data_IF_478417248244
#
_entry.id   IF_478417248244
#
_cell.length_a   1.000
_cell.length_b   1.000
_cell.length_c   1.000
_cell.angle_alpha   90.00
_cell.angle_beta   90.00
_cell.angle_gamma   90.00
#
_symmetry.space_group_name_H-M   'P 1'
#
loop_
_entity.id
_entity.type
_entity.pdbx_description
1 polymer ?
#
# COMPACT_ATOMS: atom_id res chain seq x y z
N UNK A 1 -7.37 14.73 7.26
CA UNK A 1 -6.92 14.53 6.03
C UNK A 1 -7.09 13.00 5.42
N UNK A 2 -7.17 13.11 4.18
CA UNK A 2 -7.34 11.82 3.27
C UNK A 2 -6.32 11.18 2.65
N UNK A 3 -5.78 10.57 3.29
CA UNK A 3 -4.23 9.74 2.47
C UNK A 3 -4.55 9.24 1.50
N UNK A 4 -4.46 8.52 0.01
CA UNK A 4 -4.49 7.86 -0.56
C UNK A 4 -3.17 7.57 -0.85
N UNK A 5 -2.92 6.52 -1.91
CA UNK A 5 -1.45 5.59 -2.16
C UNK A 5 -1.86 4.94 -3.51
N UNK A 6 -1.19 5.19 -4.57
CA UNK A 6 -0.65 4.99 -6.02
C UNK A 6 0.27 3.97 -5.48
N UNK A 7 0.11 3.26 -5.86
CA UNK A 7 1.07 1.80 -6.57
C UNK A 7 1.11 0.85 -7.20
N UNK A 8 2.60 1.58 -7.70
CA UNK A 8 3.23 0.57 -8.75
C UNK A 8 4.21 -0.61 -8.65
N UNK A 9 4.56 -1.69 -9.41
CA UNK A 9 5.35 -2.59 -9.38
C UNK A 9 6.73 -2.21 -10.67
N UNK A 10 7.73 -2.79 -9.40
CA UNK A 10 8.96 -2.81 -9.77
C UNK A 10 9.58 -4.28 -10.24
N UNK A 11 10.36 -4.69 -10.83
CA UNK A 11 10.96 -5.74 -11.13
C UNK A 11 11.46 -6.58 -10.12
N UNK A 12 11.79 -5.97 -8.98
CA UNK A 12 12.75 -6.25 -7.62
C UNK A 12 11.78 -5.70 -6.66
N UNK A 13 10.63 -4.26 -6.64
CA UNK A 13 10.46 -3.62 -5.39
C UNK A 13 8.85 -3.13 -6.18
N UNK A 14 8.26 -2.81 -5.32
CA UNK A 14 7.09 -1.97 -4.67
C UNK A 14 7.01 -0.61 -4.59
N UNK A 15 6.69 0.13 -5.29
CA UNK A 15 6.79 1.59 -5.06
C UNK A 15 5.63 1.92 -4.82
N UNK A 16 4.85 2.87 -3.99
CA UNK A 16 3.63 3.43 -3.37
C UNK A 16 4.00 4.95 -2.95
N UNK A 17 3.10 5.80 -3.51
CA UNK A 17 3.41 7.15 -3.85
C UNK A 17 1.79 7.40 -3.15
N UNK A 18 2.05 8.27 -1.94
CA UNK A 18 1.08 8.95 -0.73
C UNK A 18 0.41 9.96 -1.85
N UNK A 19 -0.31 10.58 -1.33
CA UNK A 19 -0.68 11.80 -2.17
C UNK A 19 -0.26 13.17 -1.06
N UNK A 20 0.37 12.88 0.06
CA UNK A 20 1.25 13.83 0.84
C UNK A 20 2.45 14.14 0.08
N UNK A 21 2.98 13.59 -0.92
CA UNK A 21 3.84 13.41 -1.65
C UNK A 21 5.28 12.25 -1.11
N UNK A 22 4.55 11.59 -0.14
CA UNK A 22 5.49 10.29 0.46
C UNK A 22 5.87 9.58 -0.14
N UNK A 23 7.02 8.98 -0.68
CA UNK A 23 7.16 7.83 -1.59
C UNK A 23 7.94 6.83 -0.56
N UNK A 24 7.15 5.32 -0.63
CA UNK A 24 7.28 4.40 -0.26
C UNK A 24 8.13 2.90 -1.03
N UNK A 25 9.33 2.46 -0.89
CA UNK A 25 9.61 1.34 -1.45
C UNK A 25 10.02 0.48 -0.59
N UNK A 26 9.46 -1.00 -1.35
CA UNK A 26 9.86 -2.13 0.06
C UNK A 26 9.77 -3.10 -1.48
N UNK A 27 10.31 -3.96 -0.69
CA UNK A 27 11.07 -5.68 -1.51
C UNK A 27 9.08 -6.27 -1.89
N UNK A 28 8.65 -6.13 -0.68
CA UNK A 28 7.62 -7.12 -0.82
C UNK A 28 6.48 -6.01 -0.45
N UNK A 29 4.96 -6.76 -1.27
CA UNK A 29 3.67 -6.04 -0.87
C UNK A 29 3.27 -5.95 1.11
N UNK A 30 3.97 -7.27 1.30
CA UNK A 30 3.38 -7.05 3.18
C UNK A 30 4.58 -5.73 3.69
N UNK A 31 5.69 -5.46 3.80
CA UNK A 31 5.99 -4.78 3.84
C UNK A 31 5.28 -3.09 3.27
N UNK A 32 5.09 -3.18 1.72
CA UNK A 32 4.78 -2.05 1.62
C UNK A 32 3.24 -1.75 2.05
N UNK A 33 2.23 -2.34 2.39
CA UNK A 33 1.31 -2.54 3.40
C UNK A 33 1.24 -2.03 4.70
N UNK A 34 2.34 -2.99 5.64
CA UNK A 34 2.30 -2.18 7.30
C UNK A 34 3.15 -0.69 6.68
N UNK A 35 3.97 -0.28 5.76
CA UNK A 35 3.97 1.06 5.37
C UNK A 35 3.32 2.03 5.33
N UNK A 36 2.54 1.47 4.62
CA UNK A 36 1.35 2.48 4.08
C UNK A 36 0.18 2.20 5.43
N UNK A 37 -0.03 1.45 6.24
CA UNK A 37 -0.65 1.68 7.23
C UNK A 37 -0.52 2.50 8.30
N UNK A 38 0.89 2.33 8.57
CA UNK A 38 1.83 3.22 9.42
C UNK A 38 1.53 4.67 9.23
N UNK A 39 1.79 4.92 7.58
CA UNK A 39 1.44 6.02 6.94
C UNK A 39 0.13 6.66 7.45
N UNK A 40 -1.02 5.98 8.31
CA UNK A 40 -2.37 5.95 7.78
C UNK A 40 -3.22 5.83 6.53
N UNK A 41 -2.73 5.12 5.53
CA UNK A 41 -3.68 4.46 4.28
C UNK A 41 -4.42 3.51 4.69
N UNK A 42 -5.67 3.88 4.66
CA UNK A 42 -6.41 2.94 4.50
C UNK A 42 -6.52 1.40 3.30
N UNK A 43 -7.03 0.60 3.49
CA UNK A 43 -7.15 -0.51 2.84
C UNK A 43 -8.07 -0.09 1.48
N UNK A 44 -9.04 0.51 1.77
CA UNK A 44 -10.07 1.20 0.60
C UNK A 44 -9.36 2.59 -0.10
N UNK A 45 -8.17 3.02 0.32
CA UNK A 45 -7.78 4.14 -0.65
C UNK A 45 -6.10 3.82 -1.24
N UNK A 46 -5.84 2.49 -1.30
CA UNK A 46 -4.87 2.13 -2.03
C UNK A 46 -5.17 1.99 -3.23
N UNK A 47 -4.63 2.92 -4.44
CA UNK A 47 -5.30 2.41 -5.68
C UNK A 47 -3.75 1.92 -6.67
N UNK A 48 -4.05 1.04 -7.72
CA UNK A 48 -3.26 0.77 -8.76
C UNK A 48 -2.63 1.99 -9.62
N UNK A 49 -1.62 2.56 -9.71
CA UNK A 49 -1.46 3.25 -10.64
C UNK A 49 -0.67 3.54 -11.55
N UNK A 50 -0.86 3.75 -12.91
CA UNK A 50 -0.05 3.22 -14.05
C UNK A 50 1.19 4.22 -14.33
N UNK A 51 2.36 4.37 -13.65
CA UNK A 51 3.28 4.98 -13.92
C UNK A 51 3.97 4.49 -15.36
N UNK A 52 4.51 5.41 -16.05
CA UNK A 52 5.05 5.59 -17.10
C UNK A 52 6.40 4.69 -17.50
N UNK A 53 6.51 4.13 -17.95
CA UNK A 53 7.97 2.75 -17.60
C UNK A 53 7.95 1.91 -16.30
N UNK A 54 6.68 2.06 -15.99
CA UNK A 54 6.80 0.82 -14.51
C UNK A 54 5.55 -0.53 -15.16
N UNK A 55 5.62 -1.40 -14.91
CA UNK A 55 4.51 -2.54 -15.11
C UNK A 55 3.38 -1.84 -13.67
N UNK A 56 2.09 -2.12 -14.34
CA UNK A 56 1.33 -2.03 -12.73
C UNK A 56 1.33 -3.10 -12.07
N UNK A 57 0.99 -2.63 -11.02
CA UNK A 57 0.35 -4.07 -9.89
C UNK A 57 -0.73 -5.13 -10.77
N UNK A 58 -0.77 -6.34 -10.78
CA UNK A 58 -1.77 -6.85 -11.34
C UNK A 58 -3.23 -6.90 -10.18
N UNK A 59 -4.42 -6.53 -10.72
CA UNK A 59 -5.62 -6.85 -9.61
C UNK A 59 -5.31 -7.80 -9.00
N UNK A 60 -4.99 -8.83 -8.93
CA UNK A 60 -4.50 -9.88 -7.75
C UNK A 60 -3.66 -9.36 -6.57
N UNK A 61 -2.47 -8.98 -7.14
CA UNK A 61 -1.79 -8.00 -6.67
C UNK A 61 -2.19 -7.13 -5.48
N UNK A 62 -3.08 -6.07 -5.93
CA UNK A 62 -3.77 -5.11 -5.63
C UNK A 62 -4.63 -5.75 -4.46
N UNK A 63 -5.37 -6.86 -4.98
CA UNK A 63 -6.24 -7.70 -3.51
C UNK A 63 -5.07 -8.30 -2.45
N UNK A 64 -4.50 -8.90 -2.81
CA UNK A 64 -3.34 -9.12 -1.74
C UNK A 64 -3.08 -8.14 -0.90
N UNK A 65 -2.72 -6.77 -1.77
CA UNK A 65 -2.01 -5.41 -0.35
C UNK A 65 -3.24 -4.90 0.12
N UNK A 66 -4.03 -4.96 -0.54
CA UNK A 66 -6.03 -4.48 0.54
C UNK A 66 -5.82 -5.57 1.23
N UNK A 67 -5.80 -6.29 1.30
CA UNK A 67 -6.06 -7.72 1.81
C UNK A 67 -5.29 -7.60 3.19
N UNK A 68 -3.87 -7.30 3.45
CA UNK A 68 -3.00 -7.13 4.27
C UNK A 68 -3.29 -6.39 5.34
N UNK A 69 -3.59 -5.09 4.68
CA UNK A 69 -3.88 -3.19 5.05
C UNK A 69 -5.07 -3.69 5.97
N UNK A 70 -6.19 -4.79 5.72
CA UNK A 70 -7.69 -4.84 6.27
C UNK A 70 -7.22 -5.83 7.78
N UNK A 71 -6.24 -6.35 7.48
CA UNK A 71 -5.33 -7.38 8.59
C UNK A 71 -5.57 -6.61 8.98
N UNK A 72 -4.20 -5.38 9.02
CA UNK A 72 -3.50 -4.75 9.68
C UNK A 72 -4.40 -3.81 10.59
N UNK A 73 -5.15 -2.88 9.61
CA UNK A 73 -6.78 -2.54 10.73
C UNK A 73 -7.60 -2.99 11.34
N UNK A 74 -7.67 -4.42 11.32
CA UNK A 74 -8.50 -5.63 12.12
C UNK A 74 -7.58 -6.17 13.47
N UNK A 75 -6.43 -6.19 13.60
CA UNK A 75 -5.40 -6.37 14.66
C UNK A 75 -5.07 -5.14 15.40
N UNK A 76 -5.11 -3.88 14.95
CA UNK A 76 -4.83 -2.33 15.24
C UNK A 76 -5.95 -2.75 16.08
N UNK A 77 -7.54 -3.26 16.72
CA UNK A 77 -8.19 -3.06 17.56
C UNK A 77 -7.73 -4.02 18.67
N UNK A 78 -6.65 -4.69 18.77
CA UNK A 78 -6.05 -5.02 20.21
C UNK A 78 -4.84 -4.74 20.72
N UNK A 79 -4.76 -3.54 21.00
CA UNK A 79 -3.64 -3.16 21.56
C UNK A 79 -4.25 -2.32 22.52
N UNK A 80 -4.45 -1.51 23.46
CA UNK A 80 -5.09 -1.00 24.73
C UNK A 80 -6.36 -1.00 24.97
N UNK A 81 -6.54 -1.11 26.37
CA UNK A 81 -5.79 -0.91 27.39
C UNK A 81 -5.94 -2.46 28.11
#
# INVERSE_FOLDING_TARGET
>A
MVISAGVAGARDRYLATLSDGQRLERPDLRALAQALHGAGVSAGRVSSVRHPGQPIITAGQEVALVAEIRKLEGHSSRDGP
#
